data_IF_801757395743
#
_entry.id   IF_801757395743
#
_cell.length_a   1.000
_cell.length_b   1.000
_cell.length_c   1.000
_cell.angle_alpha   90.00
_cell.angle_beta   90.00
_cell.angle_gamma   90.00
#
_symmetry.space_group_name_H-M   'P 1'
#
loop_
_entity.id
_entity.type
_entity.pdbx_description
1 polymer ?
#
# COMPACT_ATOMS: atom_id res chain seq x y z
N UNK A 1 34.94 0.52 3.68
CA UNK A 1 34.90 -0.83 3.37
C UNK A 1 34.06 -2.03 3.59
N UNK A 2 34.79 -2.33 5.18
CA UNK A 2 33.98 -3.54 5.34
C UNK A 2 31.85 -3.02 5.52
N UNK A 3 31.85 -1.66 6.41
CA UNK A 3 30.49 -1.02 6.54
C UNK A 3 29.55 -1.00 5.47
N UNK A 4 29.60 -1.18 4.33
CA UNK A 4 29.19 -1.18 2.79
C UNK A 4 28.69 -2.43 2.66
N UNK A 5 29.51 -3.12 2.77
CA UNK A 5 29.40 -4.85 2.52
C UNK A 5 28.18 -5.26 3.56
N UNK A 6 28.82 -5.45 4.67
CA UNK A 6 27.95 -5.68 6.00
C UNK A 6 25.95 -5.27 6.00
N UNK A 7 25.89 -3.72 5.42
CA UNK A 7 24.92 -3.04 5.15
C UNK A 7 24.01 -3.70 3.52
N UNK A 8 24.64 -4.56 2.51
CA UNK A 8 24.49 -4.88 1.56
C UNK A 8 23.83 -6.40 1.74
N UNK A 9 24.43 -7.00 2.76
CA UNK A 9 23.83 -8.31 2.99
C UNK A 9 22.53 -8.46 4.28
N UNK A 10 22.89 -7.42 4.95
CA UNK A 10 21.61 -7.12 5.87
C UNK A 10 20.49 -6.87 5.05
N UNK A 11 20.38 -5.95 4.12
CA UNK A 11 19.41 -5.61 3.03
C UNK A 11 18.78 -6.77 2.09
N UNK A 12 19.44 -7.72 1.95
CA UNK A 12 19.20 -8.95 1.08
C UNK A 12 18.76 -10.05 2.12
N UNK A 13 19.04 -10.13 2.85
CA UNK A 13 18.37 -10.75 4.24
C UNK A 13 16.88 -10.37 4.41
N UNK A 14 17.09 -9.51 4.64
CA UNK A 14 15.72 -8.56 5.40
C UNK A 14 14.68 -8.34 4.44
N UNK A 15 14.99 -8.07 3.51
CA UNK A 15 14.08 -7.27 2.42
C UNK A 15 13.58 -8.36 2.02
N UNK A 16 14.93 -9.57 1.17
CA UNK A 16 14.69 -11.23 0.39
C UNK A 16 13.97 -11.66 1.18
N UNK A 17 14.47 -12.40 2.16
CA UNK A 17 14.11 -13.50 2.78
C UNK A 17 13.13 -12.90 4.00
N UNK A 18 13.30 -12.59 5.08
CA UNK A 18 12.22 -12.35 5.49
C UNK A 18 11.06 -11.29 5.41
N UNK A 19 11.22 -10.58 4.54
CA UNK A 19 10.31 -9.86 3.72
C UNK A 19 9.25 -10.84 2.77
N UNK A 20 9.77 -11.64 2.36
CA UNK A 20 9.19 -13.15 1.44
C UNK A 20 8.18 -13.60 2.91
N UNK A 21 8.88 -14.06 3.90
CA UNK A 21 8.22 -14.66 4.93
C UNK A 21 6.91 -13.63 5.32
N UNK A 22 6.96 -12.57 5.77
CA UNK A 22 5.86 -11.31 5.90
C UNK A 22 4.51 -11.68 4.96
N UNK A 23 4.87 -11.32 3.33
CA UNK A 23 4.26 -11.40 2.45
C UNK A 23 3.78 -12.61 2.61
N UNK A 24 4.06 -13.69 2.43
CA UNK A 24 2.93 -15.11 2.44
C UNK A 24 2.20 -15.08 3.59
N UNK A 25 3.01 -15.02 5.17
CA UNK A 25 2.19 -14.85 6.07
C UNK A 25 0.95 -13.38 6.15
N UNK A 26 1.14 -12.70 5.53
CA UNK A 26 0.01 -12.12 5.06
C UNK A 26 -0.67 -11.80 4.25
N UNK A 27 -0.52 -12.50 2.82
CA UNK A 27 -1.68 -13.19 2.16
C UNK A 27 -2.65 -13.77 2.71
N UNK A 28 -2.01 -14.99 3.53
CA UNK A 28 -2.70 -15.67 4.14
C UNK A 28 -3.70 -15.30 5.59
N UNK A 29 -3.28 -14.57 6.06
CA UNK A 29 -4.19 -13.90 7.31
C UNK A 29 -4.93 -13.21 6.58
N UNK A 30 -4.73 -11.80 5.59
CA UNK A 30 -5.87 -10.83 5.00
C UNK A 30 -6.76 -12.08 4.65
N UNK A 31 -6.11 -12.57 3.41
CA UNK A 31 -7.33 -13.85 3.19
C UNK A 31 -8.18 -14.42 3.93
N UNK A 32 -8.00 -15.05 5.29
CA UNK A 32 -8.92 -15.74 6.48
C UNK A 32 -9.81 -14.04 6.67
N UNK A 33 -9.36 -12.95 6.83
CA UNK A 33 -10.32 -12.06 7.05
C UNK A 33 -11.07 -12.00 6.10
N UNK A 34 -10.52 -12.30 5.02
CA UNK A 34 -11.74 -11.99 4.00
C UNK A 34 -12.86 -13.01 3.60
N UNK A 35 -12.62 -14.55 4.02
CA UNK A 35 -13.06 -15.64 4.08
C UNK A 35 -14.32 -15.37 4.85
N UNK A 36 -13.83 -14.97 6.32
CA UNK A 36 -14.72 -15.00 7.41
C UNK A 36 -15.67 -14.00 7.11
N UNK A 37 -15.22 -13.00 6.57
CA UNK A 37 -16.08 -11.71 6.63
C UNK A 37 -17.18 -11.82 5.36
N UNK A 38 -16.54 -12.32 3.88
CA UNK A 38 -17.63 -12.99 3.32
C UNK A 38 -18.65 -13.82 3.90
N UNK A 39 -18.40 -15.00 4.90
CA UNK A 39 -19.47 -15.67 5.38
C UNK A 39 -20.50 -14.96 5.99
N UNK A 40 -20.43 -13.99 6.81
CA UNK A 40 -20.57 -13.43 7.84
C UNK A 40 -21.68 -12.18 6.99
N UNK A 41 -22.97 -12.54 7.23
CA UNK A 41 -24.81 -12.02 6.71
C UNK A 41 -24.48 -11.19 7.19
N UNK A 42 -24.25 -10.29 8.45
CA UNK A 42 -23.79 -8.63 8.79
C UNK A 42 -23.09 -8.16 8.32
N UNK A 43 -24.19 -7.08 7.42
CA UNK A 43 -24.17 -6.09 6.45
C UNK A 43 -23.70 -4.85 7.76
N UNK A 44 -22.23 -5.44 8.37
CA UNK A 44 -22.13 -3.76 9.12
C UNK A 44 -21.30 -3.10 8.58
N UNK A 45 -20.97 -1.79 8.77
CA UNK A 45 -20.03 -1.11 8.34
C UNK A 45 -18.51 -1.53 8.94
N UNK A 46 -18.42 -2.22 9.80
CA UNK A 46 -17.28 -2.75 9.99
C UNK A 46 -16.99 -3.75 9.14
N UNK A 47 -17.67 -4.78 9.01
CA UNK A 47 -17.36 -6.06 8.02
C UNK A 47 -17.03 -5.04 6.88
N UNK A 48 -17.54 -4.09 5.85
CA UNK A 48 -17.19 -3.27 5.11
C UNK A 48 -15.95 -2.47 5.25
N UNK A 49 -15.51 -1.87 6.46
CA UNK A 49 -13.84 -1.52 6.69
C UNK A 49 -12.72 -2.40 6.41
N UNK A 50 -13.41 -4.04 7.44
CA UNK A 50 -12.27 -4.73 7.58
C UNK A 50 -12.02 -5.53 6.25
N UNK A 51 -13.27 -5.48 5.37
CA UNK A 51 -12.67 -6.09 3.66
C UNK A 51 -12.07 -5.17 3.44
N UNK A 52 -12.85 -4.19 3.29
CA UNK A 52 -11.43 -3.23 2.26
C UNK A 52 -10.04 -2.75 2.49
N UNK A 53 -10.03 -2.83 4.11
CA UNK A 53 -8.52 -3.08 4.37
C UNK A 53 -7.96 -4.48 4.28
N UNK A 54 -8.34 -5.79 4.69
CA UNK A 54 -7.44 -6.41 3.85
C UNK A 54 -7.39 -6.71 2.26
N UNK A 55 -8.03 -6.42 1.33
CA UNK A 55 -8.06 -6.19 0.04
C UNK A 55 -6.72 -5.51 -0.29
N UNK A 56 -6.53 -4.12 0.67
CA UNK A 56 -6.03 -3.40 0.27
C UNK A 56 -4.25 -3.93 0.75
N UNK A 57 -4.36 -4.55 2.03
CA UNK A 57 -2.87 -4.97 2.51
C UNK A 57 -2.94 -6.18 1.79
N UNK A 58 -3.21 -6.93 1.02
CA UNK A 58 -3.08 -8.13 0.21
C UNK A 58 -2.28 -7.11 -1.37
N UNK A 59 -2.77 -6.39 -1.87
CA UNK A 59 -2.60 -5.40 -2.76
C UNK A 59 -1.03 -5.12 -2.51
N UNK A 60 -0.98 -4.13 -1.13
CA UNK A 60 0.46 -4.08 -0.61
C UNK A 60 1.15 -5.04 -0.25
N UNK A 61 0.95 -6.00 -0.27
CA UNK A 61 1.53 -7.25 -0.14
C UNK A 61 2.17 -7.69 -1.45
N UNK A 62 1.50 -7.99 -2.05
CA UNK A 62 1.43 -8.38 -3.66
C UNK A 62 2.89 -6.88 -4.24
N UNK A 63 2.02 -5.75 -4.55
CA UNK A 63 2.89 -5.02 -5.26
C UNK A 63 4.45 -4.92 -4.19
N UNK A 64 4.25 -4.73 -3.26
CA UNK A 64 6.09 -5.03 -2.43
C UNK A 64 6.85 -6.32 -2.84
N UNK A 65 5.76 -7.27 -3.25
CA UNK A 65 6.61 -8.57 -3.61
C UNK A 65 7.16 -7.99 -4.43
N UNK A 66 6.73 -7.56 -5.67
CA UNK A 66 7.28 -7.01 -7.18
C UNK A 66 8.41 -5.74 -7.16
N UNK A 67 8.28 -5.44 -6.04
CA UNK A 67 9.41 -4.10 -6.17
C UNK A 67 10.24 -4.28 -4.78
N UNK A 68 10.16 -5.10 -4.16
CA UNK A 68 11.21 -5.27 -3.62
C UNK A 68 11.66 -6.73 -3.24
N UNK A 69 10.92 -7.85 -3.07
CA UNK A 69 11.65 -9.36 -3.23
C UNK A 69 12.28 -9.53 -4.15
N UNK A 70 11.06 -9.48 -5.37
CA UNK A 70 11.40 -9.89 -6.80
C UNK A 70 12.64 -9.44 -7.34
N UNK A 71 13.25 -8.20 -7.01
CA UNK A 71 14.78 -7.86 -7.40
C UNK A 71 15.69 -8.56 -6.69
N UNK A 72 15.43 -8.92 -5.59
CA UNK A 72 16.49 -9.57 -4.50
C UNK A 72 16.65 -10.88 -4.95
N UNK A 73 15.76 -11.55 -5.69
CA UNK A 73 15.47 -12.94 -5.36
C UNK A 73 16.23 -13.31 -7.01
N UNK A 74 16.61 -12.25 -8.13
CA UNK A 74 16.47 -12.56 -9.41
C UNK A 74 17.05 -11.29 -10.25
N UNK A 75 18.67 -11.92 -10.42
CA UNK A 75 19.10 -10.59 -11.17
C UNK A 75 18.47 -10.49 -12.58
N UNK A 76 18.10 -11.36 -12.94
CA UNK A 76 17.42 -10.95 -14.15
C UNK A 76 16.58 -9.79 -14.35
N UNK A 77 15.66 -10.35 -13.39
CA UNK A 77 14.26 -9.22 -12.51
C UNK A 77 14.85 -7.57 -12.58
N UNK A 78 15.95 -7.56 -11.47
CA UNK A 78 16.97 -6.74 -11.09
C UNK A 78 17.02 -5.60 -12.27
N UNK A 79 18.01 -6.22 -13.77
CA UNK A 79 18.82 -5.86 -14.48
C UNK A 79 17.54 -4.99 -15.39
N UNK A 80 16.34 -5.67 -15.82
CA UNK A 80 15.53 -5.68 -16.72
C UNK A 80 14.15 -4.85 -16.70
N UNK A 81 13.65 -5.63 -15.78
CA UNK A 81 12.10 -5.58 -15.52
C UNK A 81 11.88 -4.29 -14.33
N UNK A 82 12.77 -4.39 -13.07
CA UNK A 82 12.31 -3.53 -12.03
C UNK A 82 12.61 -1.92 -12.35
N UNK A 83 13.04 -1.57 -13.60
CA UNK A 83 13.04 0.00 -13.47
C UNK A 83 11.42 0.36 -14.12
N UNK A 84 10.58 -0.70 -15.02
CA UNK A 84 9.31 -0.85 -15.61
C UNK A 84 8.78 -0.66 -14.07
N UNK A 85 8.93 -1.86 -13.53
CA UNK A 85 8.20 -2.08 -12.05
C UNK A 85 8.19 -0.52 -11.54
N UNK A 86 9.02 0.01 -10.83
CA UNK A 86 9.39 1.01 -10.29
C UNK A 86 8.64 2.36 -10.86
N UNK A 87 8.30 2.01 -12.28
CA UNK A 87 7.60 3.59 -12.75
C UNK A 87 6.24 3.66 -12.86
N UNK A 88 5.57 2.25 -13.00
CA UNK A 88 4.33 1.96 -12.83
C UNK A 88 3.55 1.65 -11.40
N UNK A 89 4.03 0.24 -10.81
CA UNK A 89 4.01 -0.23 -9.65
C UNK A 89 4.44 0.93 -8.81
N UNK A 90 4.83 1.21 -8.63
CA UNK A 90 5.41 2.12 -6.87
C UNK A 90 4.17 3.05 -6.54
N UNK A 91 4.30 4.00 -7.50
CA UNK A 91 2.49 4.64 -7.32
C UNK A 91 1.77 4.05 -6.90
N UNK A 92 1.05 2.54 -7.18
CA UNK A 92 0.27 1.73 -6.89
C UNK A 92 0.07 1.60 -5.50
N UNK A 93 1.76 1.06 -5.15
CA UNK A 93 1.86 0.54 -4.22
C UNK A 93 2.08 1.90 -2.94
N UNK A 94 2.16 2.67 -3.19
CA UNK A 94 2.21 4.08 -2.29
C UNK A 94 0.58 4.31 -2.22
N UNK A 95 0.06 4.68 -3.07
CA UNK A 95 -1.78 4.72 -3.05
C UNK A 95 -2.29 3.52 -2.16
N UNK A 96 -1.54 2.60 -2.54
CA UNK A 96 -2.56 1.33 -1.67
C UNK A 96 -2.17 1.39 -0.20
N UNK A 97 -1.05 1.59 0.34
CA UNK A 97 -0.37 1.81 1.74
C UNK A 97 -0.92 3.33 2.43
N UNK A 98 -1.25 4.40 1.46
CA UNK A 98 -2.14 5.21 2.53
C UNK A 98 -3.34 4.89 2.36
N UNK A 99 -3.61 4.32 1.39
CA UNK A 99 -5.72 4.04 1.15
C UNK A 99 -6.06 3.28 2.76
N UNK A 100 -4.78 2.15 2.86
CA UNK A 100 -4.67 1.11 4.31
C UNK A 100 -4.77 2.22 5.14
N UNK A 101 -3.81 2.83 5.81
CA UNK A 101 -4.05 3.96 6.55
C UNK A 101 -5.09 4.88 7.27
N UNK A 102 -5.72 5.39 6.01
CA UNK A 102 -7.06 6.28 6.61
C UNK A 102 -8.02 5.51 6.20
N UNK A 103 -7.77 4.16 5.90
CA UNK A 103 -9.48 3.10 6.42
C UNK A 103 -9.24 2.80 7.55
N UNK A 104 -8.04 2.67 8.18
CA UNK A 104 -7.97 2.00 9.42
C UNK A 104 -8.47 3.10 10.29
N UNK A 105 -7.91 4.42 10.46
CA UNK A 105 -8.18 5.51 11.21
C UNK A 105 -10.04 5.93 10.80
N UNK A 106 -10.42 5.59 9.62
CA UNK A 106 -12.20 5.56 9.69
C UNK A 106 -12.87 4.69 10.24
N UNK A 107 -11.70 3.03 10.46
CA UNK A 107 -12.20 1.79 11.00
C UNK A 107 -12.37 2.34 12.89
N UNK A 108 -11.47 3.05 12.96
CA UNK A 108 -11.16 3.26 14.66
C UNK A 108 -11.81 4.29 14.78
N UNK A 109 -12.47 5.09 14.26
CA UNK A 109 -13.51 6.12 14.53
C UNK A 109 -14.83 5.60 14.41
N UNK A 110 -15.03 4.87 12.79
CA UNK A 110 -16.78 4.21 13.15
C UNK A 110 -16.55 3.30 14.52
N UNK A 111 -15.47 2.45 15.15
CA UNK A 111 -15.91 1.99 16.49
C UNK A 111 -16.03 3.39 17.67
N UNK A 112 -15.52 4.14 17.52
CA UNK A 112 -15.20 4.85 18.35
C UNK A 112 -16.72 5.69 18.67
N UNK A 113 -16.94 5.60 17.60
CA UNK A 113 -18.64 6.29 17.39
C UNK A 113 -19.72 5.34 18.13
N UNK A 114 -19.15 4.30 17.93
CA UNK A 114 -19.96 3.11 18.16
C UNK A 114 -20.24 2.59 19.42
N UNK A 115 -19.13 2.82 20.02
CA UNK A 115 -18.87 2.78 21.23
C UNK A 115 -19.45 3.82 22.37
N UNK A 116 -18.86 5.09 21.91
CA UNK A 116 -19.48 5.77 22.64
C UNK A 116 -20.85 6.90 22.78
N UNK A 117 -21.32 6.74 21.44
CA UNK A 117 -22.61 7.23 20.95
C UNK A 117 -23.65 6.57 20.49
N UNK A 118 -24.14 5.59 21.17
CA UNK A 118 -24.84 4.19 20.70
C UNK A 118 -25.92 5.26 19.85
N UNK A 119 -26.34 5.88 19.92
CA UNK A 119 -27.66 6.28 19.88
C UNK A 119 -27.20 6.87 18.50
N UNK A 120 -26.26 7.69 18.17
CA UNK A 120 -25.71 8.81 16.83
C UNK A 120 -24.98 7.41 16.08
N UNK A 121 -24.27 6.51 16.60
CA UNK A 121 -24.04 5.58 15.50
C UNK A 121 -24.88 4.64 14.54
N UNK A 122 -26.21 4.91 15.32
CA UNK A 122 -27.49 4.31 13.82
C UNK A 122 -27.04 4.91 12.62
N UNK A 123 -27.07 6.77 13.03
CA UNK A 123 -26.98 7.69 11.83
C UNK A 123 -25.99 7.71 11.06
N UNK A 124 -24.76 8.02 11.93
CA UNK A 124 -23.63 7.98 11.44
C UNK A 124 -22.54 6.70 11.00
N UNK A 125 -23.18 5.59 11.06
CA UNK A 125 -22.13 4.45 10.81
C UNK A 125 -23.16 3.28 9.89
N UNK A 126 -23.67 3.94 8.61
CA UNK A 126 -24.48 3.28 7.83
C UNK A 126 -23.44 2.74 6.62
N UNK A 127 -23.73 1.57 6.04
CA UNK A 127 -22.79 0.91 5.21
C UNK A 127 -22.58 1.76 3.92
N UNK A 128 -23.69 2.23 3.45
CA UNK A 128 -23.85 2.94 2.25
C UNK A 128 -22.86 4.25 2.88
N UNK A 129 -22.76 5.10 3.60
CA UNK A 129 -21.68 5.60 3.83
C UNK A 129 -20.82 5.61 4.41
N UNK A 130 -20.32 4.37 4.45
CA UNK A 130 -18.88 3.93 4.82
C UNK A 130 -18.39 3.74 3.40
N UNK A 131 -19.20 3.34 2.14
CA UNK A 131 -18.61 3.13 1.20
C UNK A 131 -18.30 3.91 0.70
N UNK A 132 -19.19 5.01 0.53
CA UNK A 132 -19.04 6.20 -0.22
C UNK A 132 -17.42 7.38 0.66
N UNK A 133 -17.34 6.63 1.30
CA UNK A 133 -16.33 7.41 1.95
C UNK A 133 -15.17 6.66 1.25
N UNK A 134 -14.68 5.40 1.40
CA UNK A 134 -14.14 4.63 0.85
C UNK A 134 -13.47 4.99 -0.42
N UNK A 135 -14.74 5.15 -1.05
CA UNK A 135 -14.83 5.37 -2.68
C UNK A 135 -13.64 6.86 -3.01
N UNK A 136 -14.05 7.89 -2.22
CA UNK A 136 -13.69 9.07 -2.04
C UNK A 136 -12.51 9.26 -1.76
N UNK A 137 -11.88 8.45 -0.64
CA UNK A 137 -10.65 8.18 0.11
C UNK A 137 -9.71 7.52 -1.61
N UNK A 138 -9.83 6.34 -2.14
CA UNK A 138 -9.81 6.11 -2.97
C UNK A 138 -9.41 6.94 -3.91
N UNK A 139 -10.73 8.21 -4.52
CA UNK A 139 -10.40 8.84 -5.94
C UNK A 139 -9.59 9.88 -4.87
N UNK A 140 -8.96 10.63 -3.79
CA UNK A 140 -8.33 11.35 -3.91
C UNK A 140 -6.84 10.76 -3.50
N UNK A 141 -6.71 9.65 -2.50
CA UNK A 141 -4.99 9.19 -2.97
C UNK A 141 -4.16 9.13 -4.03
N UNK A 142 -5.29 8.55 -5.48
CA UNK A 142 -5.28 8.05 -6.09
C UNK A 142 -4.55 9.48 -7.49
N UNK A 143 -5.62 10.47 -7.22
CA UNK A 143 -5.06 11.71 -7.65
C UNK A 143 -3.82 12.41 -6.95
N UNK A 144 -3.72 12.15 -5.78
CA UNK A 144 -2.59 12.86 -5.20
C UNK A 144 -1.36 12.15 -5.25
N UNK A 145 -1.49 10.65 -5.29
CA UNK A 145 -0.36 9.84 -6.01
C UNK A 145 0.14 10.11 -7.59
N UNK A 146 -1.00 10.78 -8.09
CA UNK A 146 -0.81 10.84 -9.74
C UNK A 146 -0.24 12.68 -9.54
N UNK A 147 -0.47 12.96 -8.82
CA UNK A 147 0.26 14.56 -8.76
C UNK A 147 1.94 14.42 -8.96
N UNK A 148 2.29 13.23 -7.81
CA UNK A 148 3.13 13.30 -6.82
C UNK A 148 4.57 12.49 -7.97
N UNK A 149 3.89 11.78 -9.13
CA UNK A 149 4.60 11.03 -9.69
C UNK A 149 4.86 12.28 -11.01
N UNK A 150 4.20 12.86 -11.44
CA UNK A 150 4.37 14.13 -12.14
C UNK A 150 5.47 15.21 -11.96
N UNK A 151 5.44 15.35 -10.25
CA UNK A 151 6.89 16.54 -9.70
C UNK A 151 7.67 15.33 -10.03
N UNK A 152 7.91 14.40 -9.87
CA UNK A 152 9.36 13.59 -9.70
C UNK A 152 9.77 13.33 -10.71
N UNK A 153 8.75 13.45 -11.55
CA UNK A 153 9.53 13.17 -13.06
C UNK A 153 10.13 14.50 -13.74
N UNK A 154 9.53 15.52 -12.97
CA UNK A 154 10.26 16.67 -13.73
C UNK A 154 11.11 17.41 -13.11
N UNK A 155 11.58 17.02 -11.32
CA UNK A 155 12.33 17.00 -11.14
C UNK A 155 14.05 16.34 -11.36
N UNK A 156 13.46 15.28 -11.98
CA UNK A 156 14.64 13.96 -12.21
C UNK A 156 15.49 14.90 -13.47
N UNK A 157 14.70 15.25 -14.85
CA UNK A 157 14.81 15.83 -15.96
C UNK A 157 15.58 17.17 -15.92
N UNK A 158 14.94 17.68 -14.58
CA UNK A 158 15.88 19.09 -14.71
C UNK A 158 17.33 18.69 -14.15
N UNK A 159 17.39 17.52 -13.18
CA UNK A 159 19.16 17.38 -12.35
C UNK A 159 19.65 17.27 -13.85
N UNK A 160 19.01 16.27 -14.59
CA UNK A 160 19.52 15.63 -15.73
C UNK A 160 20.08 16.87 -16.92
N UNK A 161 19.41 17.74 -16.69
CA UNK A 161 19.64 18.92 -18.55
C UNK A 161 20.89 19.78 -16.85
N UNK A 162 20.58 20.12 -15.63
CA UNK A 162 21.77 20.75 -15.04
C UNK A 162 23.09 19.86 -15.36
N UNK A 163 22.58 18.41 -15.20
CA UNK A 163 24.12 18.24 -15.13
C UNK A 163 24.77 17.92 -16.96
N UNK A 164 23.92 17.81 -17.43
CA UNK A 164 24.45 17.83 -18.80
C UNK A 164 24.82 19.32 -20.04
N UNK A 165 24.60 19.84 -18.85
CA UNK A 165 24.93 21.60 -18.91
C UNK A 165 26.56 21.75 -18.19
N UNK A 166 26.62 21.16 -16.88
CA UNK A 166 28.01 21.31 -16.18
C UNK A 166 28.60 20.20 -17.29
N UNK A 167 28.37 19.40 -17.73
CA UNK A 167 29.63 18.41 -18.55
C UNK A 167 29.80 19.22 -20.06
N UNK A 168 29.40 20.12 -20.39
CA UNK A 168 30.00 21.34 -21.46
C UNK A 168 30.99 22.73 -21.27
#
# INVERSE_FOLDING_TARGET
MNSSLVTSELDHYIEGVLGLFVIIFGIFMNSLVLLTMSKKKTNTSTSVFTTFLAAWDIGVLVTSLITIALPNLSQWYSAEAQPYAMKYVWPVLQTARTNAIWITVLFTVSRYIATCHQLRSRIACTVSKSRKSLAVLFVVTAVMNSLRTGTQSQTGQSERKFHRRIRL
#
